data_IF_904411275100
#
_entry.id   IF_904411275100
#
_cell.length_a   1.000
_cell.length_b   1.000
_cell.length_c   1.000
_cell.angle_alpha   90.00
_cell.angle_beta   90.00
_cell.angle_gamma   90.00
#
_symmetry.space_group_name_H-M   'P 1'
#
loop_
_entity.id
_entity.type
_entity.pdbx_description
1 polymer ?
#
# COMPACT_ATOMS: atom_id res chain seq x y z
N UNK A 1 -61.60 -23.62 10.71
CA UNK A 1 -60.13 -23.09 10.66
C UNK A 1 -59.71 -21.37 10.22
N UNK A 2 -60.23 -20.58 10.59
CA UNK A 2 -60.61 -19.14 10.06
C UNK A 2 -60.00 -17.97 11.11
N UNK A 3 -59.15 -18.61 12.06
CA UNK A 3 -58.13 -17.61 13.30
C UNK A 3 -56.86 -17.18 12.29
N UNK A 4 -56.21 -17.70 11.84
CA UNK A 4 -55.00 -16.88 10.95
C UNK A 4 -54.63 -16.17 10.24
N UNK A 5 -56.13 -16.46 9.15
CA UNK A 5 -55.68 -15.21 8.26
C UNK A 5 -56.62 -13.66 8.28
N UNK A 6 -57.00 -13.88 9.59
CA UNK A 6 -57.58 -12.01 10.44
C UNK A 6 -55.76 -11.90 11.30
N UNK A 7 -55.27 -12.30 11.71
CA UNK A 7 -53.61 -12.15 12.35
C UNK A 7 -53.11 -11.39 11.25
N UNK A 8 -52.83 -11.91 9.97
CA UNK A 8 -52.03 -11.40 9.01
C UNK A 8 -52.55 -10.02 8.10
N UNK A 9 -53.92 -9.82 8.06
CA UNK A 9 -54.40 -8.75 7.87
C UNK A 9 -53.83 -7.61 8.81
N UNK A 10 -54.47 -7.87 10.26
CA UNK A 10 -54.09 -6.89 11.10
C UNK A 10 -52.43 -6.09 11.24
N UNK A 11 -51.53 -7.43 11.37
CA UNK A 11 -50.62 -6.88 10.64
C UNK A 11 -50.24 -5.60 9.68
N UNK A 12 -50.92 -6.04 8.74
CA UNK A 12 -50.37 -4.68 7.59
C UNK A 12 -51.11 -3.98 7.61
N UNK A 13 -52.01 -3.77 8.46
CA UNK A 13 -52.49 -2.61 8.86
C UNK A 13 -52.10 -1.51 9.76
N UNK A 14 -51.33 -2.08 11.33
CA UNK A 14 -50.45 -1.47 11.90
C UNK A 14 -49.18 -0.85 11.21
N UNK A 15 -48.64 -1.24 10.17
CA UNK A 15 -48.11 -0.68 9.23
C UNK A 15 -48.26 0.98 8.54
N UNK A 16 -49.50 0.92 8.27
CA UNK A 16 -50.10 2.33 7.74
C UNK A 16 -50.04 3.38 8.76
N UNK A 17 -49.59 3.80 9.89
CA UNK A 17 -49.44 4.26 10.75
C UNK A 17 -48.41 6.09 10.72
N UNK A 18 -49.05 6.81 10.42
CA UNK A 18 -48.95 7.97 9.84
C UNK A 18 -47.48 9.18 9.43
N UNK A 19 -46.35 7.90 9.01
CA UNK A 19 -45.55 8.19 8.69
C UNK A 19 -45.58 8.25 7.45
N UNK A 20 -45.81 9.38 6.65
CA UNK A 20 -45.65 9.84 5.29
C UNK A 20 -44.63 9.61 4.34
N UNK A 21 -44.24 8.72 3.53
CA UNK A 21 -42.89 7.99 3.38
C UNK A 21 -42.72 9.45 2.41
N UNK A 22 -41.58 10.19 2.49
CA UNK A 22 -41.03 10.59 2.18
C UNK A 22 -39.85 10.35 1.17
N UNK A 23 -40.29 10.45 -0.27
CA UNK A 23 -38.70 10.52 -0.88
C UNK A 23 -37.29 10.80 -1.05
N UNK A 24 -37.94 12.10 -0.95
CA UNK A 24 -36.88 13.04 -0.62
C UNK A 24 -35.75 12.76 0.19
N UNK A 25 -36.52 12.68 1.45
CA UNK A 25 -35.81 12.24 2.53
C UNK A 25 -34.99 10.98 2.53
N UNK A 26 -35.70 9.93 1.82
CA UNK A 26 -34.89 8.82 2.12
C UNK A 26 -33.78 8.37 0.67
N UNK A 27 -33.68 9.47 -0.31
CA UNK A 27 -32.79 9.67 -1.07
C UNK A 27 -31.74 10.44 -0.66
N UNK A 28 -31.74 11.39 0.45
CA UNK A 28 -30.93 11.92 0.89
C UNK A 28 -30.14 11.11 1.82
N UNK A 29 -30.93 10.53 2.36
CA UNK A 29 -29.83 9.04 3.80
C UNK A 29 -29.63 7.90 2.83
N UNK A 30 -29.93 7.78 1.83
CA UNK A 30 -29.27 6.60 0.73
C UNK A 30 -28.05 7.41 0.35
N UNK A 31 -28.05 8.63 -0.33
CA UNK A 31 -27.08 9.44 -1.15
C UNK A 31 -26.00 9.28 0.33
N UNK A 32 -26.13 9.96 1.26
CA UNK A 32 -25.08 9.94 2.65
C UNK A 32 -24.72 8.88 2.64
N UNK A 33 -25.23 7.83 2.91
CA UNK A 33 -25.02 6.57 3.64
C UNK A 33 -23.85 5.88 2.34
N UNK A 34 -24.05 6.27 0.97
CA UNK A 34 -23.22 5.73 -0.24
C UNK A 34 -21.81 6.94 0.13
N UNK A 35 -21.82 8.09 -0.07
CA UNK A 35 -20.75 8.97 0.47
C UNK A 35 -19.92 8.37 1.54
N UNK A 36 -20.69 8.30 2.56
CA UNK A 36 -19.98 8.14 3.98
C UNK A 36 -18.74 6.30 3.76
N UNK A 37 -19.80 5.52 3.10
CA UNK A 37 -18.94 4.43 2.46
C UNK A 37 -18.15 4.09 1.50
N UNK A 38 -18.66 5.26 0.73
CA UNK A 38 -17.06 5.38 -0.57
C UNK A 38 -15.53 6.01 0.53
N UNK A 39 -16.23 7.34 1.28
CA UNK A 39 -15.09 7.35 2.02
C UNK A 39 -14.41 6.92 3.04
N UNK A 40 -15.06 5.74 3.60
CA UNK A 40 -14.78 5.11 4.10
C UNK A 40 -13.50 3.69 3.60
N UNK A 41 -13.68 3.41 2.74
CA UNK A 41 -13.38 2.39 1.53
C UNK A 41 -11.84 3.34 0.99
N UNK A 42 -12.09 4.40 0.58
CA UNK A 42 -10.70 5.24 0.18
C UNK A 42 -10.33 5.09 1.38
N UNK A 43 -10.43 5.43 3.04
CA UNK A 43 -9.51 5.51 3.76
C UNK A 43 -9.19 4.51 3.95
N UNK A 44 -10.01 3.18 3.83
CA UNK A 44 -9.02 1.91 4.36
C UNK A 44 -7.72 1.32 2.94
N UNK A 45 -8.15 2.02 1.79
CA UNK A 45 -7.06 1.76 1.02
C UNK A 45 -5.60 2.49 1.35
N UNK A 46 -5.97 3.71 1.45
CA UNK A 46 -4.66 4.43 2.37
C UNK A 46 -3.99 3.76 3.52
N UNK A 47 -4.69 3.67 4.43
CA UNK A 47 -4.09 2.65 5.73
C UNK A 47 -3.02 1.32 5.28
N UNK A 48 -3.93 0.26 4.05
CA UNK A 48 -3.24 -0.74 3.84
C UNK A 48 -1.88 -0.53 3.06
N UNK A 49 -2.20 0.53 2.27
CA UNK A 49 -0.92 1.25 1.10
C UNK A 49 0.25 1.80 2.21
N UNK A 50 -0.43 2.25 3.14
CA UNK A 50 0.76 3.13 4.17
C UNK A 50 1.44 1.51 5.07
N UNK A 51 0.41 0.52 5.53
CA UNK A 51 1.08 -0.48 6.35
C UNK A 51 2.31 -1.39 5.15
N UNK A 52 1.66 -1.70 3.86
CA UNK A 52 2.28 -1.93 2.83
C UNK A 52 3.79 -1.47 2.54
N UNK A 53 3.72 -0.30 3.05
CA UNK A 53 4.78 0.44 2.76
C UNK A 53 6.11 0.28 3.45
N UNK A 54 5.46 0.06 5.02
CA UNK A 54 6.09 -0.26 6.04
C UNK A 54 6.82 -1.98 6.17
N UNK A 55 5.71 -2.33 5.82
CA UNK A 55 6.23 -3.72 5.50
C UNK A 55 7.26 -4.43 4.49
N UNK A 56 7.14 -3.69 3.53
CA UNK A 56 8.38 -3.64 2.29
C UNK A 56 9.64 -2.67 3.03
N UNK A 57 9.54 -1.71 3.81
CA UNK A 57 11.18 -1.22 4.74
C UNK A 57 11.26 -2.43 5.80
N UNK A 58 10.52 -2.82 6.24
CA UNK A 58 10.92 -4.21 7.39
C UNK A 58 11.49 -5.46 6.77
N UNK A 59 10.80 -5.64 5.55
CA UNK A 59 11.69 -7.02 4.65
C UNK A 59 12.61 -6.82 4.23
N UNK A 60 12.95 -5.31 3.98
CA UNK A 60 14.33 -4.99 3.39
C UNK A 60 15.37 -4.67 4.66
N UNK A 61 15.12 -3.82 5.80
CA UNK A 61 15.70 -4.19 6.25
C UNK A 61 16.35 -5.44 7.39
N UNK A 62 15.22 -6.48 7.03
CA UNK A 62 15.53 -8.40 7.39
C UNK A 62 16.62 -8.85 6.49
N UNK A 63 16.36 -8.66 5.00
CA UNK A 63 16.55 -9.69 4.10
C UNK A 63 18.30 -8.75 3.15
N UNK A 64 18.42 -7.46 3.86
CA UNK A 64 19.75 -7.32 3.43
C UNK A 64 20.48 -7.59 4.31
N UNK A 65 21.98 -8.06 4.22
CA UNK A 65 23.18 -9.16 5.01
C UNK A 65 24.55 -8.36 4.16
N UNK A 66 25.39 -8.72 4.47
CA UNK A 66 26.89 -8.45 3.71
C UNK A 66 26.92 -10.11 3.30
N UNK A 67 27.45 -10.29 2.76
CA UNK A 67 27.93 -11.24 2.08
C UNK A 67 27.13 -11.88 0.89
N UNK A 68 25.57 -10.94 0.73
CA UNK A 68 24.32 -11.37 -0.11
C UNK A 68 24.68 -11.21 -1.40
N UNK A 69 24.07 -12.55 -1.98
CA UNK A 69 24.51 -11.82 -3.48
C UNK A 69 23.37 -10.68 -4.48
N UNK A 70 23.86 -9.79 -4.56
CA UNK A 70 23.34 -8.92 -4.98
C UNK A 70 21.87 -8.88 -5.89
N UNK A 71 21.90 -10.22 -6.80
CA UNK A 71 20.78 -10.25 -7.61
C UNK A 71 19.52 -10.61 -6.61
N UNK A 72 19.45 -11.64 -5.46
CA UNK A 72 18.62 -11.56 -4.61
C UNK A 72 17.99 -10.39 -3.55
N UNK A 73 18.47 -8.96 -4.10
CA UNK A 73 17.87 -8.37 -3.61
C UNK A 73 17.29 -7.12 -4.73
N UNK A 74 17.55 -7.95 -6.02
CA UNK A 74 16.95 -6.48 -7.06
C UNK A 74 15.65 -6.46 -7.53
N UNK A 75 14.92 -7.96 -6.80
CA UNK A 75 13.57 -8.01 -6.84
C UNK A 75 13.01 -7.01 -5.51
N UNK A 76 13.78 -6.94 -4.57
CA UNK A 76 13.08 -5.65 -3.24
C UNK A 76 13.41 -4.44 -3.66
N UNK A 77 14.75 -4.21 -3.97
CA UNK A 77 15.18 -2.82 -4.43
C UNK A 77 14.77 -2.12 -5.68
N UNK A 78 14.40 -2.95 -6.60
CA UNK A 78 14.68 -2.75 -8.07
C UNK A 78 15.98 -2.50 -8.33
N UNK A 79 15.70 -2.01 -9.90
CA UNK A 79 17.33 -1.73 -10.71
C UNK A 79 17.87 -0.26 -10.70
N UNK A 80 17.21 0.07 -10.52
CA UNK A 80 16.76 2.11 -9.99
C UNK A 80 17.78 2.47 -8.53
N UNK A 81 18.98 2.85 -8.97
CA UNK A 81 19.69 3.17 -8.29
C UNK A 81 20.87 4.54 -8.50
N UNK A 82 21.14 5.07 -7.95
CA UNK A 82 22.71 6.06 -8.12
C UNK A 82 23.68 5.77 -7.67
N UNK A 83 24.92 5.77 -9.18
CA UNK A 83 25.98 4.89 -8.83
C UNK A 83 26.85 6.59 -7.62
N UNK A 84 28.04 6.41 -6.61
CA UNK A 84 28.46 7.16 -5.78
C UNK A 84 29.51 6.95 -6.16
N UNK A 85 30.51 6.09 -6.28
CA UNK A 85 31.46 5.83 -6.91
C UNK A 85 31.55 4.73 -7.14
N UNK A 86 32.31 4.49 -8.40
CA UNK A 86 33.24 2.80 -9.01
C UNK A 86 34.74 2.64 -9.15
N UNK A 87 34.69 1.27 -9.05
CA UNK A 87 36.03 1.12 -9.06
C UNK A 87 36.75 -0.40 -10.05
N UNK A 88 37.40 -1.03 -10.44
CA UNK A 88 37.99 -1.84 -11.43
C UNK A 88 39.42 -2.38 -10.40
N UNK A 89 38.95 -3.32 -9.53
CA UNK A 89 40.24 -4.11 -8.92
C UNK A 89 40.21 -5.40 -8.71
N UNK A 90 41.42 -6.01 -9.16
CA UNK A 90 41.57 -7.15 -9.21
C UNK A 90 40.66 -8.15 -9.87
N UNK A 91 40.61 -7.65 -11.34
CA UNK A 91 39.40 -8.69 -12.37
C UNK A 91 37.73 -8.09 -11.95
N UNK A 92 37.49 -7.52 -10.23
CA UNK A 92 36.26 -7.20 -10.33
C UNK A 92 35.90 -5.86 -10.27
N UNK A 93 34.43 -5.66 -10.23
CA UNK A 93 33.91 -4.16 -10.27
C UNK A 93 33.16 -4.04 -8.91
N UNK A 94 34.16 -2.87 -7.98
CA UNK A 94 33.75 -2.74 -7.25
C UNK A 94 32.49 -1.41 -6.99
N UNK A 95 31.67 -0.83 -6.38
CA UNK A 95 30.63 -0.14 -6.86
C UNK A 95 29.91 0.59 -5.18
N UNK A 96 29.77 1.30 -5.40
CA UNK A 96 28.85 1.73 -3.96
C UNK A 96 27.72 2.92 -5.29
N UNK A 97 26.32 2.30 -4.58
CA UNK A 97 24.81 2.62 -4.96
C UNK A 97 24.14 2.90 -3.81
N UNK A 98 23.65 4.18 -4.29
CA UNK A 98 22.30 4.93 -3.23
C UNK A 98 21.40 5.08 -4.11
N UNK A 99 20.12 3.87 -3.17
CA UNK A 99 19.02 3.89 -3.54
C UNK A 99 18.09 4.67 -3.08
N UNK A 100 17.28 5.25 -3.86
CA UNK A 100 16.15 6.14 -2.96
C UNK A 100 14.69 5.48 -3.25
N UNK A 101 14.02 5.62 -2.23
CA UNK A 101 12.92 5.08 -1.33
C UNK A 101 11.83 4.99 -2.25
N UNK A 102 11.52 6.37 -3.89
CA UNK A 102 10.47 5.87 -4.46
C UNK A 102 11.19 5.46 -5.04
N UNK A 103 12.33 4.98 -5.49
CA UNK A 103 12.85 4.17 -6.43
C UNK A 103 12.62 2.69 -6.49
N UNK A 104 12.79 2.04 -5.23
CA UNK A 104 12.49 1.18 -4.50
C UNK A 104 10.66 0.85 -4.38
N UNK A 105 9.77 2.01 -4.20
CA UNK A 105 8.01 2.29 -3.77
C UNK A 105 8.32 1.92 -5.06
N UNK A 106 8.75 2.54 -6.72
CA UNK A 106 8.50 2.50 -7.51
C UNK A 106 8.66 0.98 -8.84
N UNK A 107 9.71 0.10 -8.24
CA UNK A 107 10.00 -1.04 -8.21
C UNK A 107 8.66 -1.86 -7.99
N UNK A 108 8.51 -1.71 -6.43
CA UNK A 108 7.47 -2.95 -6.09
C UNK A 108 5.77 -2.98 -6.51
N UNK A 109 5.50 -1.31 -7.07
CA UNK A 109 4.32 -1.17 -7.73
C UNK A 109 3.70 0.58 -8.29
N UNK A 110 3.61 -0.01 -9.28
CA UNK A 110 3.28 1.38 -10.35
C UNK A 110 3.20 2.57 -10.01
N UNK A 111 4.08 4.04 -10.57
CA UNK A 111 3.76 5.61 -10.00
C UNK A 111 2.67 5.79 -10.25
N UNK A 112 1.33 5.05 -10.38
CA UNK A 112 -0.38 5.44 -10.16
C UNK A 112 -0.82 4.97 -8.71
N UNK A 113 0.19 4.12 -8.11
CA UNK A 113 -0.21 3.09 -7.09
C UNK A 113 -0.72 4.49 -5.72
N UNK A 114 -1.47 4.05 -4.52
CA UNK A 114 -1.35 4.92 -3.38
C UNK A 114 0.00 5.04 -2.75
N UNK A 115 0.60 3.75 -2.98
CA UNK A 115 1.80 3.37 -2.35
C UNK A 115 3.18 4.53 -2.94
N UNK A 116 2.88 4.47 -4.24
CA UNK A 116 3.91 5.52 -4.54
C UNK A 116 3.69 6.98 -4.49
N UNK A 117 2.28 7.50 -4.58
CA UNK A 117 2.00 8.63 -3.98
C UNK A 117 1.68 9.08 -2.79
N UNK A 118 1.53 8.15 -1.42
CA UNK A 118 1.71 7.97 -0.23
C UNK A 118 3.65 8.34 0.42
N UNK A 119 4.31 7.78 -0.49
CA UNK A 119 5.71 7.52 0.12
C UNK A 119 6.22 8.83 0.35
N UNK A 120 7.51 8.85 0.83
CA UNK A 120 8.37 10.02 0.82
C UNK A 120 9.04 10.07 -0.46
N UNK A 121 8.83 10.97 -0.76
CA UNK A 121 10.10 11.46 -2.32
C UNK A 121 11.31 12.09 -1.83
N UNK A 122 12.18 11.42 -2.64
CA UNK A 122 13.58 12.36 -2.27
C UNK A 122 14.46 11.58 -1.34
N UNK A 123 13.93 10.52 -0.41
CA UNK A 123 14.71 10.15 0.52
C UNK A 123 15.71 8.93 -0.34
N UNK A 124 16.77 9.46 0.34
CA UNK A 124 18.05 8.51 0.37
C UNK A 124 17.41 7.51 1.45
N UNK A 125 17.52 5.87 1.46
CA UNK A 125 16.93 5.26 1.89
C UNK A 125 18.33 4.10 1.96
N UNK A 126 19.08 3.92 1.38
CA UNK A 126 20.00 2.81 1.51
C UNK A 126 21.33 3.25 0.95
N UNK A 127 22.27 2.87 1.20
CA UNK A 127 23.96 2.58 0.53
C UNK A 127 24.60 1.49 0.53
N UNK A 128 24.75 0.65 -0.91
CA UNK A 128 25.13 -0.25 -1.01
C UNK A 128 26.61 -0.55 -1.37
N UNK A 129 27.87 -1.03 -0.34
CA UNK A 129 28.61 -0.92 -1.55
C UNK A 129 29.12 -2.57 -1.62
N UNK A 130 29.14 -3.04 -3.37
CA UNK A 130 28.96 -3.93 -3.96
C UNK A 130 30.39 -4.58 -4.63
N UNK A 131 31.23 -5.71 -4.43
CA UNK A 131 32.11 -5.96 -4.93
C UNK A 131 31.79 -7.52 -5.63
N UNK A 132 32.01 -7.34 -7.51
CA UNK A 132 31.10 -8.10 -8.24
C UNK A 132 29.44 -8.34 -8.15
N UNK A 133 29.62 -9.55 -7.35
CA UNK A 133 27.98 -9.98 -7.20
C UNK A 133 27.59 -9.75 -5.78
N UNK A 134 28.64 -9.69 -4.90
CA UNK A 134 28.25 -9.75 -3.35
C UNK A 134 28.28 -8.31 -2.83
N UNK A 135 27.61 -8.32 -2.03
CA UNK A 135 27.44 -6.77 -0.90
C UNK A 135 28.50 -7.00 -0.08
N UNK A 136 28.95 -6.14 0.34
CA UNK A 136 29.86 -5.89 1.09
C UNK A 136 29.93 -5.12 2.44
N UNK A 137 28.95 -4.53 2.42
CA UNK A 137 28.67 -3.01 3.56
C UNK A 137 27.25 -2.53 2.65
N UNK A 138 26.45 -2.54 3.81
CA UNK A 138 25.21 -1.81 4.09
C UNK A 138 25.15 -0.77 5.31
N UNK A 139 24.76 0.70 4.61
CA UNK A 139 24.60 1.53 5.33
C UNK A 139 22.78 2.02 5.05
N UNK A 140 22.22 2.16 6.36
CA UNK A 140 20.70 2.69 6.26
C UNK A 140 20.95 3.98 6.15
N UNK A 141 20.13 4.83 5.89
CA UNK A 141 20.25 6.75 6.00
C UNK A 141 19.00 6.86 6.67
#
# INVERSE_FOLDING_TARGET
MFKSSVVILILLFVSCGNNKWDPDLQYQQQSAAIQLKQNNHLRALEIEAVESLRDLESRILVDMKVGENIYKLNDLLGLQYKVLAQNFIENKLWERRLYLWENIVSSNWSLDSLQFKLCQKNRDFVILTINGDRIVNVEFL
#
